data_IF_109976251661
#
_entry.id   IF_109976251661
#
_cell.length_a   1.000
_cell.length_b   1.000
_cell.length_c   1.000
_cell.angle_alpha   90.00
_cell.angle_beta   90.00
_cell.angle_gamma   90.00
#
_symmetry.space_group_name_H-M   'P 1'
#
loop_
_entity.id
_entity.type
_entity.pdbx_description
1 polymer ?
2 non-polymer ?
3 non-polymer ?
4 water ?
#
# COMPACT_ATOMS: atom_id res chain seq x y z
N UNK A 3 -23.56 5.41 -2.52
CA UNK A 3 -23.36 4.42 -1.44
C UNK A 3 -22.12 3.58 -1.65
N UNK A 4 -21.53 3.16 -0.55
CA UNK A 4 -20.34 2.35 -0.57
C UNK A 4 -20.65 0.88 -0.83
N UNK A 5 -19.79 0.25 -1.60
CA UNK A 5 -19.83 -1.19 -1.75
C UNK A 5 -18.40 -1.71 -1.76
N UNK A 6 -18.20 -2.83 -1.09
CA UNK A 6 -16.87 -3.43 -1.11
C UNK A 6 -16.60 -4.16 -2.41
N UNK A 7 -17.62 -4.41 -3.20
CA UNK A 7 -17.48 -5.14 -4.46
C UNK A 7 -17.52 -4.27 -5.68
N UNK A 8 -17.41 -2.96 -5.46
CA UNK A 8 -17.34 -1.99 -6.51
C UNK A 8 -16.20 -1.00 -6.24
N UNK A 9 -15.77 -0.29 -7.27
CA UNK A 9 -14.80 0.78 -7.05
C UNK A 9 -15.55 2.01 -6.58
N UNK A 10 -15.13 2.53 -5.44
CA UNK A 10 -15.75 3.68 -4.82
C UNK A 10 -14.97 4.95 -5.05
N UNK A 11 -15.67 6.03 -5.36
CA UNK A 11 -14.98 7.30 -5.57
C UNK A 11 -14.46 7.80 -4.23
N UNK A 12 -13.63 8.86 -4.26
CA UNK A 12 -13.04 9.34 -3.02
C UNK A 12 -14.07 9.81 -2.01
N UNK A 13 -15.09 10.52 -2.47
CA UNK A 13 -16.13 10.99 -1.55
C UNK A 13 -16.72 9.82 -0.78
N UNK A 14 -16.98 8.73 -1.48
CA UNK A 14 -17.49 7.53 -0.86
C UNK A 14 -16.48 6.85 0.04
N UNK A 15 -15.21 6.78 -0.37
CA UNK A 15 -14.20 6.19 0.50
C UNK A 15 -14.03 6.99 1.77
N UNK A 16 -13.97 8.30 1.64
CA UNK A 16 -13.82 9.17 2.78
C UNK A 16 -14.99 9.01 3.73
N UNK A 17 -16.21 9.01 3.19
CA UNK A 17 -17.39 8.78 4.04
C UNK A 17 -17.33 7.43 4.71
N UNK A 18 -16.87 6.41 4.01
CA UNK A 18 -16.67 5.09 4.57
C UNK A 18 -15.64 5.11 5.68
N UNK A 19 -14.54 5.85 5.55
CA UNK A 19 -13.57 5.87 6.64
C UNK A 19 -14.21 6.39 7.93
N UNK A 20 -15.09 7.36 7.83
CA UNK A 20 -15.80 7.89 8.99
C UNK A 20 -16.84 6.90 9.50
N UNK A 21 -17.64 6.34 8.62
CA UNK A 21 -18.70 5.41 9.04
C UNK A 21 -18.20 4.10 9.57
N UNK A 22 -17.19 3.50 8.94
CA UNK A 22 -16.66 2.25 9.44
C UNK A 22 -16.05 2.46 10.81
N UNK A 23 -15.49 3.65 11.09
CA UNK A 23 -14.94 3.97 12.38
C UNK A 23 -16.04 4.12 13.43
N UNK A 24 -17.10 4.84 13.10
CA UNK A 24 -18.18 5.06 14.06
C UNK A 24 -18.97 3.81 14.32
N UNK A 25 -19.08 2.92 13.35
CA UNK A 25 -19.79 1.67 13.49
C UNK A 25 -18.99 0.67 14.26
N UNK A 26 -17.66 0.83 14.36
CA UNK A 26 -16.76 -0.08 15.01
C UNK A 26 -15.74 0.64 15.86
N UNK A 27 -16.21 1.33 16.92
CA UNK A 27 -15.36 2.11 17.79
C UNK A 27 -14.40 1.33 18.63
N UNK A 28 -14.71 0.09 18.95
CA UNK A 28 -13.80 -0.70 19.77
C UNK A 28 -12.72 -1.38 18.97
N UNK A 29 -12.73 -1.27 17.65
CA UNK A 29 -11.74 -1.87 16.80
C UNK A 29 -11.03 -0.88 15.91
N UNK A 30 -11.61 0.27 15.65
CA UNK A 30 -11.07 1.21 14.69
C UNK A 30 -11.08 2.63 15.23
N UNK A 31 -10.00 3.35 14.99
CA UNK A 31 -9.89 4.77 15.22
C UNK A 31 -9.36 5.40 13.94
N UNK A 32 -9.77 6.63 13.67
CA UNK A 32 -9.36 7.31 12.47
C UNK A 32 -8.61 8.58 12.77
N UNK A 33 -7.52 8.83 12.05
CA UNK A 33 -6.79 10.09 12.15
C UNK A 33 -6.47 10.56 10.74
N UNK A 34 -6.06 11.81 10.61
CA UNK A 34 -5.61 12.37 9.36
C UNK A 34 -4.12 12.64 9.50
N UNK A 35 -3.26 12.00 8.73
CA UNK A 35 -1.82 12.15 8.92
C UNK A 35 -1.21 13.34 8.21
N UNK A 36 -2.00 14.05 7.44
CA UNK A 36 -1.55 15.21 6.71
C UNK A 36 -2.60 15.52 5.65
N UNK A 37 -2.26 16.42 4.76
CA UNK A 37 -3.14 16.76 3.66
C UNK A 37 -2.37 16.62 2.36
N UNK A 38 -3.11 16.42 1.28
CA UNK A 38 -2.56 16.30 -0.06
C UNK A 38 -2.25 17.66 -0.66
N UNK A 39 -1.65 17.69 -1.84
CA UNK A 39 -1.42 18.93 -2.56
C UNK A 39 -2.70 19.74 -2.65
N UNK A 40 -3.84 19.13 -2.96
CA UNK A 40 -5.10 19.80 -3.09
C UNK A 40 -5.87 19.97 -1.78
N UNK A 41 -5.26 19.65 -0.66
CA UNK A 41 -5.87 19.93 0.63
C UNK A 41 -6.75 18.85 1.19
N UNK A 42 -6.75 17.66 0.62
CA UNK A 42 -7.60 16.59 1.14
C UNK A 42 -6.93 15.93 2.31
N UNK A 43 -7.70 15.58 3.33
CA UNK A 43 -7.17 14.87 4.48
C UNK A 43 -6.74 13.48 4.11
N UNK A 44 -5.54 13.09 4.49
CA UNK A 44 -5.05 11.76 4.22
C UNK A 44 -5.39 10.90 5.42
N UNK A 45 -6.52 10.21 5.35
CA UNK A 45 -7.00 9.41 6.46
C UNK A 45 -6.24 8.14 6.66
N UNK A 46 -6.12 7.77 7.93
CA UNK A 46 -5.45 6.56 8.36
C UNK A 46 -6.35 5.86 9.37
N UNK A 47 -6.56 4.58 9.20
CA UNK A 47 -7.35 3.79 10.13
C UNK A 47 -6.46 2.91 10.98
N UNK A 48 -6.66 2.97 12.29
CA UNK A 48 -5.90 2.11 13.17
C UNK A 48 -6.86 1.00 13.61
N UNK A 49 -6.60 -0.19 13.11
CA UNK A 49 -7.50 -1.31 13.25
C UNK A 49 -6.91 -2.31 14.21
N UNK A 50 -7.62 -2.58 15.29
CA UNK A 50 -7.15 -3.49 16.30
C UNK A 50 -7.82 -3.20 17.64
N UNK A 51 -7.79 -4.18 18.51
CA UNK A 51 -8.35 -3.96 19.85
C UNK A 51 -7.27 -3.22 20.65
N UNK A 52 -7.53 -2.00 21.02
CA UNK A 52 -6.57 -1.18 21.74
C UNK A 52 -6.03 -1.91 22.95
N UNK A 53 -4.73 -1.79 23.13
CA UNK A 53 -4.04 -2.44 24.23
C UNK A 53 -2.69 -1.75 24.39
N UNK A 54 -2.06 -2.01 25.52
CA UNK A 54 -0.79 -1.40 25.84
C UNK A 54 0.34 -1.93 24.98
N UNK A 55 1.14 -1.00 24.50
CA UNK A 55 2.36 -1.20 23.76
C UNK A 55 2.33 -2.29 22.72
N UNK A 56 1.39 -2.18 21.78
CA UNK A 56 1.22 -3.19 20.74
C UNK A 56 2.12 -2.91 19.54
N UNK A 57 2.64 -3.97 18.96
CA UNK A 57 3.36 -3.86 17.70
C UNK A 57 2.33 -3.59 16.61
N UNK A 58 2.81 -3.06 15.50
CA UNK A 58 1.89 -2.69 14.44
C UNK A 58 2.42 -3.08 13.07
N UNK A 59 1.51 -3.22 12.13
CA UNK A 59 1.77 -3.42 10.71
C UNK A 59 1.15 -2.25 9.99
N UNK A 60 1.91 -1.65 9.10
CA UNK A 60 1.44 -0.52 8.34
C UNK A 60 1.17 -0.98 6.91
N UNK A 61 -0.01 -0.68 6.42
CA UNK A 61 -0.39 -1.00 5.06
C UNK A 61 -0.98 0.22 4.39
N UNK A 62 -0.50 0.48 3.18
CA UNK A 62 -1.07 1.54 2.37
C UNK A 62 -1.48 1.03 1.00
N UNK A 63 -2.43 1.75 0.45
CA UNK A 63 -2.95 1.45 -0.88
C UNK A 63 -3.10 2.80 -1.60
N UNK A 64 -3.23 2.71 -2.91
CA UNK A 64 -3.50 3.91 -3.68
C UNK A 64 -2.35 4.87 -3.82
N UNK A 65 -1.09 4.42 -3.78
CA UNK A 65 0.00 5.30 -4.17
C UNK A 65 -0.22 5.79 -5.60
N UNK A 66 -0.56 4.87 -6.49
CA UNK A 66 -0.69 5.13 -7.91
C UNK A 66 -2.16 5.16 -8.26
N UNK A 67 -2.62 6.31 -8.70
CA UNK A 67 -3.99 6.67 -8.90
C UNK A 67 -4.83 5.69 -9.69
N UNK A 68 -4.33 5.20 -10.82
CA UNK A 68 -5.05 4.28 -11.69
C UNK A 68 -5.10 2.87 -11.20
N UNK A 69 -4.40 2.53 -10.13
CA UNK A 69 -4.42 1.17 -9.63
C UNK A 69 -5.55 0.91 -8.67
N UNK A 70 -6.77 1.02 -9.16
CA UNK A 70 -7.98 0.99 -8.38
C UNK A 70 -8.22 -0.25 -7.57
N UNK A 71 -7.68 -1.38 -8.01
CA UNK A 71 -7.85 -2.58 -7.20
C UNK A 71 -7.08 -2.45 -5.89
N UNK A 72 -6.00 -1.66 -5.87
CA UNK A 72 -5.28 -1.47 -4.59
C UNK A 72 -6.16 -0.78 -3.57
N UNK A 73 -6.82 0.31 -3.95
CA UNK A 73 -7.70 1.04 -3.04
C UNK A 73 -8.80 0.13 -2.53
N UNK A 74 -9.34 -0.69 -3.45
CA UNK A 74 -10.38 -1.64 -3.08
C UNK A 74 -9.86 -2.63 -2.06
N UNK A 75 -8.60 -3.06 -2.19
CA UNK A 75 -8.06 -4.02 -1.27
C UNK A 75 -7.97 -3.49 0.14
N UNK A 76 -7.49 -2.27 0.35
CA UNK A 76 -7.43 -1.75 1.71
C UNK A 76 -8.80 -1.77 2.37
N UNK A 77 -9.82 -1.35 1.64
CA UNK A 77 -11.18 -1.41 2.14
C UNK A 77 -11.59 -2.84 2.44
N UNK A 78 -11.30 -3.79 1.57
CA UNK A 78 -11.60 -5.17 1.86
C UNK A 78 -10.92 -5.66 3.12
N UNK A 79 -9.68 -5.27 3.36
CA UNK A 79 -9.01 -5.70 4.57
C UNK A 79 -9.78 -5.25 5.80
N UNK A 80 -10.24 -4.01 5.82
CA UNK A 80 -11.01 -3.52 6.96
C UNK A 80 -12.32 -4.27 7.10
N UNK A 81 -12.99 -4.49 5.97
CA UNK A 81 -14.20 -5.30 5.91
C UNK A 81 -13.98 -6.62 6.64
N UNK A 82 -12.92 -7.30 6.26
CA UNK A 82 -12.60 -8.59 6.84
C UNK A 82 -12.35 -8.49 8.33
N UNK A 83 -11.57 -7.51 8.73
CA UNK A 83 -11.27 -7.33 10.16
C UNK A 83 -12.56 -7.18 10.96
N UNK A 84 -13.45 -6.31 10.57
CA UNK A 84 -14.71 -6.06 11.23
C UNK A 84 -15.61 -7.27 11.23
N UNK A 85 -15.70 -7.91 10.07
CA UNK A 85 -16.62 -9.01 9.89
C UNK A 85 -16.22 -10.25 10.67
N UNK A 86 -14.94 -10.55 10.70
CA UNK A 86 -14.52 -11.83 11.24
C UNK A 86 -13.92 -11.77 12.63
N UNK A 87 -13.77 -10.59 13.23
CA UNK A 87 -13.23 -10.52 14.59
C UNK A 87 -14.22 -11.21 15.51
N UNK A 88 -13.77 -12.23 16.22
CA UNK A 88 -14.67 -13.00 17.07
C UNK A 88 -15.27 -14.18 16.32
N UNK A 89 -15.13 -14.31 15.02
CA UNK A 89 -15.77 -15.38 14.27
C UNK A 89 -14.77 -16.34 13.68
N UNK A 90 -13.50 -15.98 13.78
CA UNK A 90 -12.43 -16.80 13.20
C UNK A 90 -11.18 -16.58 14.01
N UNK A 91 -10.52 -17.63 14.41
CA UNK A 91 -9.39 -17.56 15.31
C UNK A 91 -8.26 -16.65 14.90
N UNK A 92 -7.83 -16.70 13.64
CA UNK A 92 -6.64 -15.94 13.24
C UNK A 92 -6.83 -14.45 13.26
N UNK A 93 -7.89 -13.97 12.61
CA UNK A 93 -8.15 -12.56 12.61
C UNK A 93 -8.31 -11.98 14.01
N UNK A 94 -9.01 -12.64 14.93
CA UNK A 94 -9.14 -12.08 16.28
C UNK A 94 -7.81 -12.13 17.02
N UNK A 95 -6.99 -13.14 16.84
CA UNK A 95 -5.65 -13.10 17.40
C UNK A 95 -4.88 -11.92 16.81
N UNK A 96 -4.93 -11.70 15.50
CA UNK A 96 -4.27 -10.59 14.88
C UNK A 96 -4.70 -9.26 15.49
N UNK A 97 -6.00 -9.04 15.62
CA UNK A 97 -6.46 -7.76 16.12
C UNK A 97 -6.22 -7.56 17.60
N UNK A 98 -6.12 -8.64 18.34
CA UNK A 98 -5.83 -8.55 19.75
C UNK A 98 -4.35 -8.27 20.02
N UNK A 99 -3.46 -8.83 19.23
CA UNK A 99 -2.03 -8.69 19.43
C UNK A 99 -1.33 -7.63 18.63
N UNK A 100 -1.88 -7.24 17.50
CA UNK A 100 -1.31 -6.23 16.65
C UNK A 100 -2.29 -5.13 16.32
N UNK A 101 -1.75 -3.99 15.97
CA UNK A 101 -2.56 -2.93 15.41
C UNK A 101 -2.21 -2.86 13.92
N UNK A 102 -3.20 -2.58 13.09
CA UNK A 102 -2.95 -2.42 11.67
C UNK A 102 -3.26 -0.98 11.32
N UNK A 103 -2.26 -0.28 10.82
CA UNK A 103 -2.48 1.06 10.31
C UNK A 103 -2.79 0.88 8.81
N UNK A 104 -4.02 1.18 8.45
CA UNK A 104 -4.45 1.02 7.06
C UNK A 104 -4.70 2.38 6.47
N UNK A 105 -3.92 2.72 5.45
CA UNK A 105 -4.04 4.02 4.78
C UNK A 105 -4.69 3.71 3.45
N UNK A 106 -6.01 3.92 3.34
CA UNK A 106 -6.69 3.36 2.18
C UNK A 106 -6.31 3.98 0.87
N UNK A 107 -6.10 5.28 0.84
CA UNK A 107 -5.74 5.98 -0.38
C UNK A 107 -4.67 7.02 -0.05
N UNK A 108 -3.44 6.82 -0.49
CA UNK A 108 -2.43 7.83 -0.23
C UNK A 108 -2.56 8.96 -1.21
N UNK A 109 -2.59 8.62 -2.48
CA UNK A 109 -2.64 9.66 -3.51
C UNK A 109 -4.09 9.95 -3.84
N UNK A 110 -4.75 10.66 -2.93
CA UNK A 110 -6.15 11.01 -3.09
C UNK A 110 -6.39 11.92 -4.27
N UNK A 111 -5.51 12.89 -4.48
CA UNK A 111 -5.76 13.84 -5.56
C UNK A 111 -5.72 13.13 -6.90
N UNK A 112 -4.72 12.26 -7.05
CA UNK A 112 -4.64 11.53 -8.32
C UNK A 112 -5.85 10.63 -8.48
N UNK A 113 -6.25 9.98 -7.40
CA UNK A 113 -7.41 9.10 -7.47
C UNK A 113 -8.64 9.83 -7.92
N UNK A 114 -8.90 10.99 -7.35
CA UNK A 114 -10.03 11.80 -7.78
C UNK A 114 -9.90 12.08 -9.28
N UNK A 115 -8.72 12.43 -9.73
CA UNK A 115 -8.47 12.71 -11.14
C UNK A 115 -8.76 11.53 -12.03
N UNK A 116 -8.53 10.31 -11.58
CA UNK A 116 -8.88 9.15 -12.39
C UNK A 116 -10.38 8.98 -12.51
N UNK A 117 -11.17 9.53 -11.61
CA UNK A 117 -12.61 9.50 -11.73
C UNK A 117 -13.18 10.65 -12.52
N UNK A 118 -12.54 11.79 -12.49
CA UNK A 118 -13.10 12.97 -13.12
C UNK A 118 -12.57 13.24 -14.49
N UNK A 119 -11.31 12.88 -14.77
CA UNK A 119 -10.70 13.29 -16.02
C UNK A 119 -9.88 12.27 -16.77
N UNK A 120 -9.12 11.45 -16.06
CA UNK A 120 -8.19 10.58 -16.77
C UNK A 120 -8.00 9.32 -15.98
N UNK A 121 -8.61 8.25 -16.45
CA UNK A 121 -8.59 6.97 -15.76
C UNK A 121 -7.19 6.42 -15.68
N UNK A 122 -6.26 6.82 -16.53
CA UNK A 122 -4.91 6.33 -16.55
C UNK A 122 -3.90 7.24 -15.88
N UNK A 123 -4.34 8.19 -15.06
CA UNK A 123 -3.41 8.99 -14.28
C UNK A 123 -2.71 8.13 -13.24
N UNK A 124 -1.46 8.47 -12.96
CA UNK A 124 -0.69 7.69 -12.02
C UNK A 124 -0.15 8.53 -10.88
N UNK A 125 0.35 9.73 -11.18
CA UNK A 125 1.11 10.53 -10.24
C UNK A 125 0.26 11.36 -9.30
N UNK A 126 0.93 12.18 -8.48
CA UNK A 126 0.21 13.17 -7.71
C UNK A 126 -0.31 14.24 -8.65
N UNK A 127 -0.93 15.28 -8.11
CA UNK A 127 -1.49 16.34 -8.92
C UNK A 127 -0.85 17.68 -8.61
N UNK A 128 0.35 17.66 -8.04
CA UNK A 128 1.07 18.87 -7.70
C UNK A 128 1.70 19.49 -8.94
N UNK A 129 1.98 20.77 -8.77
CA UNK A 129 2.59 21.54 -9.87
C UNK A 129 4.08 21.45 -9.85
N UNK A 130 4.69 21.57 -11.03
CA UNK A 130 6.12 21.52 -11.27
C UNK A 130 6.60 22.83 -11.87
N UNK A 131 7.73 23.34 -11.38
CA UNK A 131 8.25 24.59 -11.90
C UNK A 131 8.74 24.44 -13.33
N UNK A 132 8.50 25.45 -14.14
CA UNK A 132 9.04 25.53 -15.48
C UNK A 132 8.37 24.69 -16.55
N UNK A 133 7.21 24.14 -16.24
CA UNK A 133 6.47 23.29 -17.16
C UNK A 133 5.00 23.27 -16.76
N UNK A 134 4.12 22.87 -17.66
CA UNK A 134 2.72 22.72 -17.25
C UNK A 134 2.43 21.27 -16.90
N UNK A 135 3.41 20.40 -17.03
CA UNK A 135 3.24 18.99 -16.69
C UNK A 135 3.04 18.84 -15.20
N UNK A 136 2.08 18.01 -14.81
CA UNK A 136 1.70 17.87 -13.42
C UNK A 136 2.15 16.57 -12.81
N UNK A 137 2.50 16.65 -11.54
CA UNK A 137 2.64 15.48 -10.74
C UNK A 137 3.97 14.80 -10.65
N UNK A 138 4.13 14.16 -9.50
CA UNK A 138 5.31 13.42 -9.13
C UNK A 138 4.87 12.01 -8.84
N UNK A 139 5.73 11.05 -9.16
CA UNK A 139 5.39 9.66 -8.83
C UNK A 139 5.71 9.50 -7.36
N UNK A 140 4.73 9.24 -6.51
CA UNK A 140 4.99 9.08 -5.08
C UNK A 140 5.92 7.96 -4.79
N UNK A 141 5.92 6.91 -5.61
CA UNK A 141 6.78 5.77 -5.40
C UNK A 141 8.15 5.98 -6.03
N UNK A 142 8.52 7.18 -6.38
CA UNK A 142 9.88 7.54 -6.74
C UNK A 142 10.28 8.73 -5.89
N UNK A 143 9.47 9.06 -4.88
CA UNK A 143 9.72 10.28 -4.12
C UNK A 143 10.26 10.07 -2.73
N UNK A 144 10.57 8.85 -2.36
CA UNK A 144 11.12 8.58 -1.03
C UNK A 144 12.64 8.67 -1.06
N UNK A 145 13.25 8.89 0.10
CA UNK A 145 14.69 9.02 0.20
C UNK A 145 15.34 7.66 0.26
N UNK A 146 15.34 6.95 -0.84
CA UNK A 146 15.92 5.64 -0.98
C UNK A 146 16.56 5.56 -2.36
N UNK A 147 17.83 5.96 -2.46
CA UNK A 147 18.51 6.01 -3.77
C UNK A 147 17.79 7.04 -4.62
N UNK A 148 17.33 8.09 -3.97
CA UNK A 148 16.45 9.04 -4.59
C UNK A 148 16.96 9.61 -5.89
N UNK A 149 16.12 9.47 -6.90
CA UNK A 149 16.24 9.93 -8.25
C UNK A 149 17.39 9.34 -9.02
N UNK A 150 17.74 8.12 -8.69
CA UNK A 150 18.72 7.37 -9.46
C UNK A 150 18.02 6.52 -10.51
N UNK A 151 18.47 5.33 -10.84
CA UNK A 151 17.93 4.57 -11.95
C UNK A 151 16.48 4.16 -11.75
N UNK A 152 15.69 4.31 -12.81
CA UNK A 152 14.29 3.93 -12.77
C UNK A 152 13.39 5.04 -12.31
N UNK A 153 13.92 6.21 -12.09
CA UNK A 153 13.16 7.38 -11.70
C UNK A 153 13.60 8.46 -12.66
N UNK A 154 12.65 9.15 -13.26
CA UNK A 154 12.97 10.15 -14.24
C UNK A 154 13.15 11.53 -13.64
N UNK A 155 14.03 12.32 -14.24
CA UNK A 155 14.23 13.70 -13.86
C UNK A 155 13.29 14.63 -14.60
N UNK A 156 12.53 14.07 -15.52
CA UNK A 156 11.63 14.89 -16.31
C UNK A 156 10.27 14.93 -15.66
N UNK A 157 9.78 16.11 -15.32
CA UNK A 157 8.49 16.27 -14.68
C UNK A 157 7.32 15.81 -15.50
N UNK A 158 7.49 15.66 -16.82
CA UNK A 158 6.45 15.20 -17.70
C UNK A 158 6.39 13.69 -17.80
N UNK A 159 7.26 13.01 -17.09
CA UNK A 159 7.32 11.57 -17.15
C UNK A 159 6.53 10.93 -16.04
N UNK A 160 6.11 9.69 -16.22
CA UNK A 160 5.24 9.02 -15.26
C UNK A 160 5.89 8.53 -13.99
N UNK A 161 7.19 8.59 -14.02
CA UNK A 161 8.16 8.12 -13.03
C UNK A 161 9.00 9.24 -12.49
N UNK A 162 8.55 10.48 -12.66
CA UNK A 162 9.26 11.65 -12.14
C UNK A 162 9.43 11.54 -10.63
N UNK A 163 10.63 11.73 -10.10
CA UNK A 163 10.85 11.62 -8.67
C UNK A 163 10.62 12.89 -7.87
N UNK A 164 10.28 13.97 -8.54
CA UNK A 164 9.96 15.14 -7.75
C UNK A 164 11.15 16.07 -7.65
N UNK A 165 10.89 17.23 -7.08
CA UNK A 165 11.94 18.24 -6.96
C UNK A 165 12.95 17.88 -5.90
N UNK A 166 12.56 17.03 -4.95
CA UNK A 166 13.37 16.57 -3.87
C UNK A 166 12.68 15.40 -3.19
N UNK A 167 13.47 14.58 -2.53
CA UNK A 167 12.87 13.46 -1.82
C UNK A 167 11.86 14.04 -0.84
N UNK A 168 10.67 13.50 -0.76
CA UNK A 168 9.60 13.96 0.12
C UNK A 168 9.13 15.35 -0.21
N UNK A 169 9.26 15.74 -1.48
CA UNK A 169 8.71 17.00 -1.93
C UNK A 169 7.19 16.99 -1.86
N UNK A 170 6.59 15.82 -2.08
CA UNK A 170 5.14 15.73 -2.10
C UNK A 170 4.59 15.73 -0.69
N UNK A 171 3.55 16.49 -0.45
CA UNK A 171 2.95 16.48 0.89
C UNK A 171 2.54 15.09 1.33
N UNK A 172 2.08 14.28 0.39
CA UNK A 172 1.57 12.95 0.68
C UNK A 172 2.69 12.05 1.16
N UNK A 173 3.82 12.08 0.48
CA UNK A 173 4.94 11.24 0.85
C UNK A 173 5.60 11.74 2.12
N UNK A 174 5.71 13.05 2.28
CA UNK A 174 6.21 13.60 3.53
C UNK A 174 5.32 13.17 4.68
N UNK A 175 4.00 13.21 4.51
CA UNK A 175 3.10 12.83 5.58
C UNK A 175 3.28 11.39 5.94
N UNK A 176 3.42 10.51 4.95
CA UNK A 176 3.57 9.10 5.20
C UNK A 176 4.88 8.85 5.89
N UNK A 177 5.97 9.42 5.36
CA UNK A 177 7.28 9.23 5.96
C UNK A 177 7.34 9.77 7.38
N UNK A 178 6.74 10.92 7.64
CA UNK A 178 6.67 11.47 8.99
C UNK A 178 5.93 10.52 9.91
N UNK A 179 4.80 9.97 9.48
CA UNK A 179 4.06 9.05 10.32
C UNK A 179 4.92 7.86 10.64
N UNK A 180 5.57 7.27 9.65
CA UNK A 180 6.40 6.10 9.90
C UNK A 180 7.59 6.43 10.78
N UNK A 181 8.32 7.49 10.54
CA UNK A 181 9.42 7.88 11.46
C UNK A 181 8.95 8.11 12.87
N UNK A 182 7.77 8.67 13.06
CA UNK A 182 7.25 8.91 14.40
C UNK A 182 6.78 7.66 15.09
N UNK A 183 6.53 6.57 14.38
CA UNK A 183 6.02 5.35 14.95
C UNK A 183 6.90 4.16 14.68
N UNK A 184 8.16 4.43 14.38
CA UNK A 184 9.11 3.43 13.98
C UNK A 184 9.32 2.37 15.02
N UNK A 185 9.25 2.68 16.31
CA UNK A 185 9.46 1.68 17.33
C UNK A 185 8.34 0.66 17.40
N UNK A 186 7.15 0.94 16.89
CA UNK A 186 6.08 -0.05 16.93
C UNK A 186 5.80 -0.71 15.59
N UNK A 187 6.12 -0.08 14.48
CA UNK A 187 5.83 -0.68 13.17
C UNK A 187 6.85 -1.74 12.82
N UNK A 188 6.38 -2.97 12.71
CA UNK A 188 7.23 -4.09 12.42
C UNK A 188 7.22 -4.54 10.96
N UNK A 189 6.19 -4.14 10.21
CA UNK A 189 6.09 -4.50 8.80
C UNK A 189 5.44 -3.36 8.06
N UNK A 190 5.83 -3.28 6.80
CA UNK A 190 5.36 -2.26 5.89
C UNK A 190 4.89 -2.96 4.62
N UNK A 191 3.61 -2.80 4.32
CA UNK A 191 2.99 -3.46 3.18
C UNK A 191 2.38 -2.39 2.28
N UNK A 192 2.72 -2.41 1.00
CA UNK A 192 2.24 -1.35 0.11
C UNK A 192 1.63 -1.99 -1.12
N UNK A 193 0.38 -1.67 -1.35
CA UNK A 193 -0.45 -2.33 -2.34
C UNK A 193 -0.63 -1.57 -3.62
N UNK A 194 -0.30 -2.26 -4.70
CA UNK A 194 -0.30 -1.72 -6.05
C UNK A 194 -0.94 -2.70 -7.02
N UNK A 195 -0.94 -2.29 -8.28
CA UNK A 195 -1.38 -3.24 -9.27
C UNK A 195 -0.51 -3.05 -10.52
N UNK A 196 -0.80 -3.55 -11.70
CA UNK A 196 -0.89 -4.94 -11.92
C UNK A 196 0.37 -5.74 -11.97
N UNK A 197 0.22 -7.01 -12.32
CA UNK A 197 1.28 -7.91 -12.70
C UNK A 197 1.47 -9.06 -11.74
N UNK A 198 0.79 -9.11 -10.62
CA UNK A 198 0.79 -10.30 -9.79
C UNK A 198 2.20 -10.63 -9.32
N UNK A 199 2.70 -9.79 -8.42
CA UNK A 199 3.99 -10.04 -7.80
C UNK A 199 4.06 -9.53 -6.37
N UNK A 200 4.93 -10.16 -5.61
CA UNK A 200 5.25 -9.75 -4.25
C UNK A 200 6.73 -9.37 -4.28
N UNK A 201 7.05 -8.12 -4.16
CA UNK A 201 8.40 -7.62 -4.23
C UNK A 201 8.88 -7.23 -2.85
N UNK A 202 10.19 -7.26 -2.67
CA UNK A 202 10.78 -6.74 -1.44
C UNK A 202 12.07 -6.08 -1.85
N UNK A 203 12.72 -5.40 -0.92
CA UNK A 203 13.84 -4.63 -1.25
C UNK A 203 15.14 -5.25 -1.75
N UNK A 204 15.75 -4.87 -2.84
CA UNK A 204 16.07 -3.52 -3.14
C UNK A 204 15.67 -3.24 -4.59
N UNK A 205 15.07 -2.08 -4.81
CA UNK A 205 14.78 -1.67 -6.16
C UNK A 205 15.54 -0.41 -6.53
N UNK A 206 16.23 0.24 -5.61
CA UNK A 206 16.98 1.44 -5.96
C UNK A 206 18.41 1.15 -6.33
N UNK A 207 18.87 -0.06 -6.08
CA UNK A 207 20.24 -0.45 -6.43
C UNK A 207 20.26 -1.96 -6.57
N UNK A 208 21.29 -2.44 -7.24
CA UNK A 208 21.47 -3.87 -7.37
C UNK A 208 22.18 -4.42 -6.15
N UNK A 209 21.41 -4.61 -5.07
CA UNK A 209 21.90 -5.14 -3.83
C UNK A 209 20.75 -5.87 -3.15
N UNK A 210 21.08 -6.73 -2.22
CA UNK A 210 20.08 -7.55 -1.54
C UNK A 210 20.09 -7.24 -0.06
N UNK A 211 18.91 -7.26 0.57
CA UNK A 211 18.79 -7.00 1.98
C UNK A 211 19.50 -8.06 2.79
N UNK A 212 19.89 -7.71 4.00
CA UNK A 212 20.61 -8.64 4.84
C UNK A 212 19.76 -9.85 5.19
N UNK A 213 18.45 -9.69 5.28
CA UNK A 213 17.54 -10.79 5.55
C UNK A 213 16.90 -11.29 4.27
N UNK A 214 17.62 -11.25 3.16
CA UNK A 214 17.13 -11.71 1.89
C UNK A 214 16.58 -13.13 1.93
N UNK A 215 17.30 -14.04 2.54
CA UNK A 215 16.84 -15.42 2.57
C UNK A 215 15.49 -15.55 3.25
N UNK A 216 15.33 -14.85 4.36
CA UNK A 216 14.09 -14.87 5.10
C UNK A 216 12.95 -14.29 4.30
N UNK A 217 13.20 -13.12 3.72
CA UNK A 217 12.17 -12.48 2.92
C UNK A 217 11.78 -13.31 1.71
N UNK A 218 12.75 -13.94 1.06
CA UNK A 218 12.45 -14.78 -0.09
C UNK A 218 11.59 -15.95 0.31
N UNK A 219 11.97 -16.82 1.29
CA UNK A 219 11.12 -17.91 1.76
C UNK A 219 9.73 -17.42 2.16
N UNK A 220 9.54 -16.07 2.89
CA UNK A 220 8.22 -15.56 3.27
C UNK A 220 7.41 -15.21 2.04
N UNK A 221 8.00 -14.54 1.08
CA UNK A 221 7.33 -14.17 -0.16
C UNK A 221 6.89 -15.42 -0.90
N UNK A 222 7.76 -16.42 -1.01
CA UNK A 222 7.43 -17.67 -1.65
C UNK A 222 6.21 -18.32 -1.00
N UNK A 223 6.21 -18.33 0.32
CA UNK A 223 5.11 -18.93 1.07
C UNK A 223 3.82 -18.12 0.93
N UNK A 224 3.90 -16.81 0.88
CA UNK A 224 2.72 -16.00 0.71
C UNK A 224 2.15 -16.16 -0.69
N UNK A 225 2.98 -16.33 -1.71
CA UNK A 225 2.54 -16.57 -3.08
C UNK A 225 1.82 -17.90 -3.19
N UNK A 226 2.37 -18.90 -2.51
CA UNK A 226 1.75 -20.21 -2.49
C UNK A 226 0.39 -20.16 -1.82
N UNK A 227 0.30 -19.45 -0.70
CA UNK A 227 -0.97 -19.30 0.02
C UNK A 227 -1.99 -18.58 -0.82
N UNK A 228 -1.57 -17.54 -1.53
CA UNK A 228 -2.50 -16.79 -2.37
C UNK A 228 -3.08 -17.68 -3.45
N UNK A 229 -2.25 -18.51 -4.06
CA UNK A 229 -2.65 -19.40 -5.12
C UNK A 229 -3.63 -20.48 -4.69
N UNK A 230 -3.74 -20.79 -3.42
CA UNK A 230 -4.64 -21.87 -3.02
C UNK A 230 -6.09 -21.61 -3.35
N UNK A 231 -6.48 -20.34 -3.37
CA UNK A 231 -7.90 -20.05 -3.52
C UNK A 231 -8.35 -20.30 -4.95
N UNK A 232 -7.76 -19.61 -5.90
CA UNK A 232 -8.16 -19.70 -7.29
C UNK A 232 -7.05 -20.08 -8.27
N UNK A 233 -5.89 -20.39 -7.76
CA UNK A 233 -4.77 -20.75 -8.65
C UNK A 233 -4.12 -19.54 -9.29
N UNK A 234 -4.35 -18.35 -8.77
CA UNK A 234 -3.72 -17.18 -9.36
C UNK A 234 -2.22 -17.25 -9.11
N UNK A 235 -1.46 -17.01 -10.17
CA UNK A 235 -0.03 -17.16 -10.12
C UNK A 235 0.72 -15.85 -9.93
N UNK A 236 1.41 -15.74 -8.81
CA UNK A 236 2.26 -14.60 -8.54
C UNK A 236 3.74 -14.98 -8.65
N UNK A 237 4.56 -14.02 -9.02
CA UNK A 237 6.01 -14.14 -8.95
C UNK A 237 6.49 -13.27 -7.80
N UNK A 238 7.74 -13.39 -7.40
CA UNK A 238 8.17 -12.69 -6.19
C UNK A 238 9.69 -12.56 -6.21
N UNK A 239 10.19 -11.70 -5.35
CA UNK A 239 11.63 -11.58 -5.18
C UNK A 239 12.04 -10.16 -4.84
N UNK A 240 13.33 -9.98 -4.56
CA UNK A 240 13.90 -8.67 -4.36
C UNK A 240 13.86 -7.94 -5.67
N UNK A 241 13.71 -6.63 -5.63
CA UNK A 241 13.67 -5.88 -6.86
C UNK A 241 14.90 -6.17 -7.73
N UNK A 242 16.06 -6.24 -7.11
CA UNK A 242 17.31 -6.45 -7.82
C UNK A 242 17.33 -7.64 -8.76
N UNK A 243 16.60 -8.72 -8.49
CA UNK A 243 16.60 -9.85 -9.40
C UNK A 243 15.24 -10.03 -10.06
N UNK A 244 14.28 -9.14 -9.78
CA UNK A 244 12.93 -9.36 -10.29
C UNK A 244 12.43 -8.30 -11.23
N UNK A 245 12.77 -7.04 -10.97
CA UNK A 245 12.28 -5.97 -11.79
C UNK A 245 13.41 -5.03 -12.21
N UNK A 246 13.15 -4.17 -13.17
CA UNK A 246 14.14 -3.16 -13.50
C UNK A 246 14.15 -2.14 -12.39
N UNK A 247 15.23 -1.38 -12.22
CA UNK A 247 15.36 -0.44 -11.14
C UNK A 247 14.16 0.47 -11.02
N UNK A 248 13.85 0.86 -9.79
CA UNK A 248 12.75 1.75 -9.49
C UNK A 248 13.07 2.51 -8.20
N UNK A 249 14.10 3.33 -8.28
CA UNK A 249 14.59 4.11 -7.16
C UNK A 249 13.58 5.06 -6.56
N UNK A 250 13.70 5.25 -5.25
CA UNK A 250 12.85 6.15 -4.50
C UNK A 250 11.56 5.54 -4.00
N UNK A 251 11.48 4.24 -3.86
CA UNK A 251 10.30 3.56 -3.40
C UNK A 251 10.14 3.63 -1.89
N UNK A 252 8.89 3.50 -1.45
CA UNK A 252 8.60 3.56 -0.02
C UNK A 252 8.94 2.25 0.65
N UNK A 253 8.90 1.15 -0.08
CA UNK A 253 9.26 -0.12 0.49
C UNK A 253 10.73 -0.12 0.86
N UNK A 254 11.59 0.33 -0.05
CA UNK A 254 13.02 0.41 0.22
C UNK A 254 13.30 1.40 1.34
N UNK A 255 12.64 2.54 1.31
CA UNK A 255 12.84 3.53 2.37
C UNK A 255 12.43 2.96 3.72
N UNK A 256 11.25 2.35 3.82
CA UNK A 256 10.81 1.77 5.08
C UNK A 256 11.81 0.72 5.57
N UNK A 257 12.29 -0.11 4.64
CA UNK A 257 13.28 -1.10 5.01
C UNK A 257 14.54 -0.45 5.54
N UNK A 258 15.02 0.63 4.91
CA UNK A 258 16.24 1.27 5.39
C UNK A 258 16.00 2.04 6.68
N UNK A 259 14.77 2.24 7.10
CA UNK A 259 14.46 2.78 8.41
C UNK A 259 14.60 1.69 9.47
N UNK A 260 14.64 0.44 9.09
CA UNK A 260 14.73 -0.64 10.03
C UNK A 260 13.51 -1.55 10.06
N UNK A 261 12.53 -1.29 9.23
CA UNK A 261 11.33 -2.15 9.15
C UNK A 261 11.71 -3.35 8.31
N UNK A 262 11.95 -4.49 8.94
CA UNK A 262 12.56 -5.62 8.29
C UNK A 262 11.70 -6.39 7.31
N UNK A 263 10.39 -6.28 7.48
CA UNK A 263 9.41 -6.93 6.62
C UNK A 263 8.76 -5.83 5.79
N UNK A 264 9.25 -5.65 4.58
CA UNK A 264 8.78 -4.57 3.75
C UNK A 264 8.48 -5.16 2.38
N UNK A 265 7.22 -5.12 1.99
CA UNK A 265 6.75 -5.78 0.80
C UNK A 265 5.82 -4.91 -0.04
N UNK A 266 6.04 -4.98 -1.34
CA UNK A 266 5.15 -4.39 -2.31
C UNK A 266 4.32 -5.52 -2.93
N UNK A 267 3.01 -5.37 -2.88
CA UNK A 267 2.11 -6.32 -3.52
C UNK A 267 1.60 -5.71 -4.81
N UNK A 268 1.71 -6.39 -5.94
CA UNK A 268 1.15 -5.92 -7.20
C UNK A 268 0.06 -6.90 -7.57
N UNK A 269 -1.19 -6.45 -7.51
CA UNK A 269 -2.31 -7.38 -7.61
C UNK A 269 -2.65 -7.77 -9.04
N UNK A 270 -3.87 -8.31 -9.15
CA UNK A 270 -4.32 -8.80 -10.42
C UNK A 270 -4.05 -7.81 -11.55
N UNK A 271 -4.51 -7.97 -12.77
CA UNK A 271 -4.12 -9.05 -13.60
C UNK A 271 -2.70 -9.09 -14.13
N UNK A 272 -2.52 -9.89 -15.18
CA UNK A 272 -1.25 -10.03 -15.85
C UNK A 272 -1.22 -9.19 -17.11
N UNK A 273 -2.23 -8.36 -17.32
CA UNK A 273 -2.23 -7.47 -18.45
C UNK A 273 -3.41 -7.54 -19.39
N UNK A 274 -4.33 -8.48 -19.20
CA UNK A 274 -5.52 -8.54 -20.06
C UNK A 274 -6.29 -7.24 -19.90
N UNK A 275 -6.56 -6.89 -18.65
CA UNK A 275 -7.25 -5.66 -18.30
C UNK A 275 -6.28 -4.64 -17.73
N UNK A 276 -5.16 -5.10 -17.20
CA UNK A 276 -4.18 -4.16 -16.64
C UNK A 276 -4.78 -3.38 -15.48
N UNK A 277 -4.69 -2.05 -15.58
CA UNK A 277 -5.17 -1.19 -14.53
C UNK A 277 -6.68 -1.12 -14.48
N UNK A 278 -7.36 -1.41 -15.58
CA UNK A 278 -8.80 -1.38 -15.65
C UNK A 278 -9.38 -2.74 -15.34
N UNK A 279 -9.03 -3.28 -14.19
CA UNK A 279 -9.54 -4.57 -13.79
C UNK A 279 -11.02 -4.46 -13.52
N UNK A 280 -11.84 -5.32 -14.11
CA UNK A 280 -13.28 -5.22 -13.94
C UNK A 280 -13.69 -5.32 -12.50
N UNK A 281 -14.81 -4.69 -12.14
CA UNK A 281 -15.40 -4.77 -10.83
C UNK A 281 -15.77 -6.20 -10.48
N UNK A 282 -16.11 -7.02 -11.45
CA UNK A 282 -16.44 -8.41 -11.20
C UNK A 282 -15.30 -9.23 -10.65
N UNK A 283 -14.06 -8.77 -10.71
CA UNK A 283 -12.93 -9.43 -10.11
C UNK A 283 -12.51 -8.85 -8.77
N UNK A 284 -13.14 -7.82 -8.26
CA UNK A 284 -12.74 -7.26 -6.97
C UNK A 284 -12.80 -8.31 -5.89
N UNK A 285 -13.95 -8.95 -5.71
CA UNK A 285 -14.12 -9.93 -4.66
C UNK A 285 -13.07 -11.00 -4.70
N UNK A 286 -12.90 -11.66 -5.83
CA UNK A 286 -11.95 -12.76 -5.91
C UNK A 286 -10.52 -12.24 -5.71
N UNK A 287 -10.17 -11.11 -6.29
CA UNK A 287 -8.83 -10.57 -6.11
C UNK A 287 -8.57 -10.25 -4.64
N UNK A 288 -9.53 -9.61 -3.99
CA UNK A 288 -9.32 -9.25 -2.59
C UNK A 288 -9.28 -10.46 -1.70
N UNK A 289 -10.14 -11.45 -1.97
CA UNK A 289 -10.13 -12.64 -1.14
C UNK A 289 -8.84 -13.41 -1.23
N UNK A 290 -8.30 -13.58 -2.43
CA UNK A 290 -7.04 -14.30 -2.51
C UNK A 290 -5.92 -13.48 -1.90
N UNK A 291 -5.93 -12.17 -2.08
CA UNK A 291 -4.90 -11.29 -1.53
C UNK A 291 -4.96 -11.32 -0.02
N UNK A 292 -6.13 -11.41 0.59
CA UNK A 292 -6.25 -11.56 2.03
C UNK A 292 -5.46 -12.73 2.53
N UNK A 293 -5.45 -13.85 1.81
CA UNK A 293 -4.72 -15.01 2.27
C UNK A 293 -3.23 -14.73 2.35
N UNK A 294 -2.68 -13.97 1.41
CA UNK A 294 -1.26 -13.63 1.46
C UNK A 294 -0.98 -12.63 2.56
N UNK A 295 -1.83 -11.63 2.71
CA UNK A 295 -1.63 -10.60 3.73
C UNK A 295 -1.74 -11.22 5.10
N UNK A 296 -2.70 -12.11 5.33
CA UNK A 296 -2.81 -12.78 6.60
C UNK A 296 -1.64 -13.71 6.84
N UNK A 297 -1.10 -14.32 5.80
CA UNK A 297 0.06 -15.17 5.96
C UNK A 297 1.24 -14.37 6.48
N UNK A 298 1.46 -13.20 5.90
CA UNK A 298 2.53 -12.30 6.28
C UNK A 298 2.30 -11.78 7.69
N UNK A 299 1.05 -11.40 8.00
CA UNK A 299 0.69 -10.95 9.34
C UNK A 299 1.01 -11.99 10.38
N UNK A 300 0.60 -13.22 10.13
CA UNK A 300 0.84 -14.30 11.07
C UNK A 300 2.32 -14.52 11.27
N UNK A 301 3.08 -14.44 10.19
CA UNK A 301 4.53 -14.59 10.27
C UNK A 301 5.13 -13.50 11.15
N UNK A 302 4.75 -12.26 10.91
CA UNK A 302 5.27 -11.15 11.69
C UNK A 302 4.96 -11.36 13.16
N UNK A 303 3.75 -11.79 13.48
CA UNK A 303 3.33 -12.02 14.85
C UNK A 303 4.16 -13.05 15.56
N UNK A 304 4.65 -14.03 14.80
CA UNK A 304 5.50 -15.07 15.33
C UNK A 304 6.97 -14.70 15.32
N UNK A 305 7.34 -13.57 14.76
CA UNK A 305 8.74 -13.16 14.66
C UNK A 305 9.00 -11.83 15.31
N UNK A 306 8.28 -11.54 16.39
CA UNK A 306 8.43 -10.30 17.12
C UNK A 306 9.65 -10.32 18.03
#
# INVERSE_FOLDING_TARGET
TTGHSYEKYNNWETIEAWTKQVTSENPDLISRTAIGTTFLGNNIYLLKVGKPGPNKPAIFMDCGFHAREWISHAFCQWFVREAVLTYGYESHMTEFLNKLDFYVLPVLNIDGYIYTWTKNRMWRKTRSTNAGTTCIGTDPNRNFDAGWCTTGASTDPCDETYCGSAAESEKETKALADFIRNNLSSIKAYLTIHSYSQMILYPYSYDYKLPENNAELNNLAKAAVKELATLYGTKYTYGPGATTIYPAAGGSDDWAYDQGIKYSFTFELRDKGRYGFILPESQIQATCEETMLAIKYVTNYVLGHL
#
